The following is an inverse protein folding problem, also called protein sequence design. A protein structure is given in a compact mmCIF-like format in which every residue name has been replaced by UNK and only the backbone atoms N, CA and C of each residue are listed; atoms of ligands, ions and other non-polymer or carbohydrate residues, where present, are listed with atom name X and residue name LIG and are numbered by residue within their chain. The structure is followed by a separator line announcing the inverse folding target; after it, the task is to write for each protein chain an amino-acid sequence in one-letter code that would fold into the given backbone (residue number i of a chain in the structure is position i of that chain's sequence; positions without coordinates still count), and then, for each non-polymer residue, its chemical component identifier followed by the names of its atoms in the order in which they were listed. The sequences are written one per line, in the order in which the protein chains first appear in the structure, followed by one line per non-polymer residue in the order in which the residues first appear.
data_IF_085932909386
#
_entry.id   IF_085932909386
#
_cell.length_a   1.000
_cell.length_b   1.000
_cell.length_c   1.000
_cell.angle_alpha   90.00
_cell.angle_beta   90.00
_cell.angle_gamma   90.00
#
_symmetry.space_group_name_H-M   'P 1'
#
loop_
_entity.id
_entity.type
_entity.pdbx_description
1 polymer ?
#
# COMPACT_ATOMS: atom_id res chain seq x y z
N UNK A 1 15.96 -32.05 70.31
CA UNK A 1 15.80 -32.65 69.00
C UNK A 1 14.95 -31.10 68.08
N UNK A 2 15.43 -29.77 67.71
CA UNK A 2 14.41 -28.95 66.55
C UNK A 2 14.27 -29.76 65.12
N UNK A 3 13.22 -29.53 65.04
CA UNK A 3 12.85 -29.76 63.07
C UNK A 3 12.92 -28.60 62.79
N UNK A 4 13.64 -28.15 61.66
CA UNK A 4 13.97 -27.07 60.38
C UNK A 4 12.72 -27.19 59.58
N UNK A 5 11.72 -26.04 59.20
CA UNK A 5 10.62 -26.01 57.96
C UNK A 5 11.93 -26.09 57.20
N UNK A 6 11.21 -27.49 56.11
CA UNK A 6 11.28 -27.12 54.62
C UNK A 6 10.54 -26.67 53.62
N UNK A 7 10.20 -25.25 54.00
CA UNK A 7 9.11 -24.26 53.12
C UNK A 7 9.72 -23.35 52.45
N UNK A 8 10.56 -23.32 52.49
CA UNK A 8 10.98 -21.49 51.78
C UNK A 8 11.52 -21.74 50.68
N UNK A 9 12.07 -23.33 49.91
CA UNK A 9 12.51 -23.26 48.80
C UNK A 9 11.39 -23.57 46.98
N UNK A 10 10.70 -23.72 47.41
CA UNK A 10 9.34 -23.85 46.39
C UNK A 10 8.60 -23.00 46.20
N UNK A 11 8.71 -21.71 46.09
CA UNK A 11 8.57 -20.06 46.03
C UNK A 11 9.44 -19.89 45.05
N UNK A 12 10.49 -19.52 44.94
CA UNK A 12 11.59 -18.90 44.21
C UNK A 12 11.66 -19.37 42.50
N UNK A 13 11.55 -20.57 42.33
CA UNK A 13 11.72 -21.35 41.38
C UNK A 13 10.88 -20.90 40.05
N UNK A 14 9.35 -20.67 40.10
CA UNK A 14 8.41 -20.08 39.46
C UNK A 14 8.21 -18.72 38.91
N UNK A 15 8.93 -17.75 39.91
CA UNK A 15 9.08 -16.08 39.32
C UNK A 15 10.49 -16.36 38.72
N UNK A 16 11.32 -17.06 38.42
CA UNK A 16 12.18 -17.09 37.42
C UNK A 16 12.10 -17.35 35.91
N UNK A 17 11.50 -18.23 36.13
CA UNK A 17 11.31 -18.92 34.52
C UNK A 17 10.39 -18.34 33.82
N UNK A 18 9.44 -17.52 34.76
CA UNK A 18 8.10 -16.64 34.00
C UNK A 18 9.32 -15.43 33.24
N UNK A 19 10.44 -15.20 33.90
CA UNK A 19 10.92 -13.63 33.61
C UNK A 19 11.79 -13.61 32.32
N UNK A 20 12.31 -14.85 31.96
CA UNK A 20 13.04 -15.33 30.82
C UNK A 20 12.23 -15.40 29.11
N UNK A 21 10.81 -15.30 29.69
CA UNK A 21 9.72 -15.47 28.63
C UNK A 21 9.51 -14.49 27.82
N UNK A 22 10.23 -13.19 28.40
CA UNK A 22 9.12 -11.50 27.47
C UNK A 22 10.47 -11.08 26.85
N UNK A 23 11.48 -11.47 26.70
CA UNK A 23 12.39 -11.28 25.98
C UNK A 23 12.90 -11.14 24.77
N UNK A 24 11.77 -11.55 23.84
CA UNK A 24 12.14 -11.96 22.43
C UNK A 24 11.61 -10.44 21.81
N UNK A 25 12.68 -9.52 21.59
CA UNK A 25 12.50 -8.69 20.44
C UNK A 25 11.86 -8.73 19.66
N UNK A 26 10.77 -8.69 19.04
CA UNK A 26 10.05 -8.97 18.12
C UNK A 26 10.57 -8.02 16.45
N UNK A 27 11.54 -8.67 16.40
CA UNK A 27 12.07 -7.61 15.15
C UNK A 27 10.75 -8.00 13.82
N UNK A 28 10.30 -7.19 13.93
CA UNK A 28 9.48 -6.85 12.80
C UNK A 28 10.11 -7.13 12.04
N UNK A 29 10.09 -7.85 11.01
CA UNK A 29 10.90 -7.66 9.37
C UNK A 29 10.06 -7.04 8.66
N UNK A 30 10.64 -6.45 8.18
CA UNK A 30 9.54 -5.79 6.74
C UNK A 30 8.90 -6.62 5.84
N UNK A 31 8.98 -7.93 5.98
CA UNK A 31 8.47 -8.92 5.53
C UNK A 31 7.35 -9.21 5.96
N UNK A 32 7.23 -9.35 7.43
CA UNK A 32 6.47 -9.70 8.54
C UNK A 32 5.20 -8.51 8.47
N UNK A 33 5.62 -7.09 7.86
CA UNK A 33 4.84 -5.95 8.09
C UNK A 33 3.90 -5.99 6.64
N UNK A 34 4.48 -6.20 5.75
CA UNK A 34 4.20 -7.01 4.54
C UNK A 34 2.68 -7.70 4.64
N UNK A 35 3.41 -9.03 5.17
CA UNK A 35 2.21 -9.85 5.29
C UNK A 35 1.09 -9.46 6.60
N UNK A 36 1.68 -8.36 7.51
CA UNK A 36 0.06 -8.17 8.20
C UNK A 36 -0.72 -6.89 7.53
N UNK A 37 -0.04 -6.13 6.54
CA UNK A 37 -0.98 -5.36 5.90
C UNK A 37 -1.73 -6.03 4.99
N UNK A 38 -1.19 -7.44 4.16
CA UNK A 38 -2.18 -7.65 3.40
C UNK A 38 -3.12 -8.35 4.27
N UNK A 39 -2.63 -9.28 4.85
CA UNK A 39 -4.10 -9.83 5.83
C UNK A 39 -5.10 -8.92 6.08
N UNK A 40 -4.55 -7.08 6.52
CA UNK A 40 -5.75 -6.12 6.95
C UNK A 40 -6.11 -5.69 5.27
N UNK A 41 -5.44 -5.72 4.87
CA UNK A 41 -6.15 -5.34 3.36
C UNK A 41 -7.71 -6.67 3.05
N UNK A 42 -7.00 -7.38 3.04
CA UNK A 42 -8.00 -8.86 2.84
C UNK A 42 -9.33 -8.83 3.57
N UNK A 43 -8.56 -8.12 4.86
CA UNK A 43 -10.24 -8.18 5.78
C UNK A 43 -10.63 -6.50 5.85
N UNK A 44 -10.78 -5.88 4.73
CA UNK A 44 -11.13 -4.56 4.51
C UNK A 44 -10.77 -3.44 5.61
N UNK A 45 -9.72 -4.36 6.36
CA UNK A 45 -9.40 -3.24 7.05
C UNK A 45 -8.28 -2.19 6.47
N UNK A 46 -8.46 -1.23 5.40
CA UNK A 46 -8.15 -0.28 4.81
C UNK A 46 -7.14 0.54 5.31
N UNK A 47 -7.57 1.16 6.56
CA UNK A 47 -7.03 2.13 7.57
C UNK A 47 -5.75 1.29 8.26
N UNK A 48 -6.22 0.35 8.69
CA UNK A 48 -4.64 -0.69 8.88
C UNK A 48 -3.64 -0.87 8.12
N UNK A 49 -4.25 -1.40 7.07
CA UNK A 49 -3.26 -1.95 6.09
C UNK A 49 -2.65 -0.30 5.96
N UNK A 50 -3.17 0.59 5.70
CA UNK A 50 -2.55 2.48 4.80
C UNK A 50 -1.26 2.58 6.10
N UNK A 51 -1.75 2.17 7.06
CA UNK A 51 -0.93 2.71 8.71
C UNK A 51 0.46 1.47 8.52
N UNK A 52 -0.12 0.25 8.27
CA UNK A 52 1.61 -1.05 8.00
C UNK A 52 2.67 -0.54 6.85
N UNK A 53 1.83 -0.16 5.47
CA UNK A 53 2.35 0.04 4.35
C UNK A 53 3.55 1.42 4.52
N UNK A 54 2.61 2.45 4.69
CA UNK A 54 3.27 3.80 4.95
C UNK A 54 4.55 3.70 6.03
N UNK A 55 4.34 3.34 7.20
CA UNK A 55 5.53 2.74 7.83
C UNK A 55 6.34 2.20 7.19
N UNK A 56 6.75 1.36 6.30
CA UNK A 56 7.60 0.76 5.15
C UNK A 56 8.35 1.46 4.26
N UNK A 57 7.58 2.68 3.81
CA UNK A 57 7.83 3.32 2.72
C UNK A 57 9.30 3.91 2.79
N UNK A 58 9.45 4.28 3.92
CA UNK A 58 10.74 5.01 4.61
C UNK A 58 11.83 4.22 3.57
N UNK A 59 11.84 2.87 3.77
CA UNK A 59 13.00 2.12 3.11
C UNK A 59 12.27 0.32 2.76
N UNK A 60 11.64 0.71 1.17
CA UNK A 60 11.26 -0.43 0.65
C UNK A 60 12.81 -1.17 0.03
N UNK A 61 14.26 -0.42 0.48
CA UNK A 61 15.20 -1.07 -0.54
C UNK A 61 15.06 -2.57 0.11
N UNK A 62 14.53 -2.84 1.70
CA UNK A 62 15.07 -3.81 2.75
C UNK A 62 13.69 -4.96 2.01
N UNK A 63 12.77 -4.38 1.14
CA UNK A 63 12.25 -5.64 0.11
C UNK A 63 12.71 -6.32 -1.02
N UNK A 64 12.55 -7.57 -1.10
CA UNK A 64 13.14 -7.83 -2.24
C UNK A 64 12.21 -7.37 -3.70
N UNK A 65 12.49 -7.64 -4.91
CA UNK A 65 11.63 -7.26 -6.23
C UNK A 65 10.58 -7.40 -5.89
N UNK A 66 10.25 -8.67 -5.72
CA UNK A 66 8.61 -9.79 -5.61
C UNK A 66 8.18 -9.01 -4.71
N UNK A 67 8.64 -8.39 -3.16
CA UNK A 67 8.11 -8.00 -2.10
C UNK A 67 7.96 -6.98 -2.64
N UNK A 68 8.54 -5.77 -2.87
CA UNK A 68 8.10 -4.53 -3.73
C UNK A 68 7.11 -4.37 -4.84
N UNK A 69 6.57 -5.41 -5.77
CA UNK A 69 5.71 -5.50 -6.45
C UNK A 69 4.10 -5.84 -5.77
N UNK A 70 4.68 -6.46 -4.32
CA UNK A 70 3.51 -6.93 -3.40
C UNK A 70 2.94 -5.35 -3.00
N UNK A 71 3.97 -5.00 -2.22
CA UNK A 71 3.73 -3.52 -1.55
C UNK A 71 3.22 -2.78 -2.70
N UNK A 72 3.52 -2.66 -3.59
CA UNK A 72 3.43 -1.62 -4.59
C UNK A 72 1.49 -1.77 -5.12
N UNK A 73 1.40 -2.95 -5.24
CA UNK A 73 -0.15 -3.85 -5.33
C UNK A 73 -1.12 -3.73 -3.91
N UNK A 74 -0.42 -3.43 -2.90
CA UNK A 74 -1.40 -3.88 -1.77
C UNK A 74 -1.31 -1.80 -1.35
N UNK A 75 -0.46 -1.11 -1.51
CA UNK A 75 -0.46 0.37 -1.52
C UNK A 75 -1.13 1.05 -2.40
N UNK A 76 -1.80 0.35 -3.67
CA UNK A 76 -1.90 1.25 -4.35
C UNK A 76 -3.76 0.75 -4.52
N UNK A 77 -4.05 -0.43 -4.47
CA UNK A 77 -5.40 -1.05 -4.13
C UNK A 77 -6.27 -0.43 -2.87
N UNK A 78 -5.12 -0.40 -1.92
CA UNK A 78 -5.49 0.34 -0.72
C UNK A 78 -5.91 1.45 -0.55
N UNK A 79 -5.27 2.55 -1.44
CA UNK A 79 -5.36 3.64 -1.97
C UNK A 79 -6.32 4.00 -2.70
N UNK A 80 -6.93 2.98 -3.66
CA UNK A 80 -8.14 3.21 -4.52
C UNK A 80 -9.16 3.13 -3.96
N UNK A 81 -9.15 1.69 -2.84
CA UNK A 81 -10.25 1.28 -1.93
C UNK A 81 -11.00 2.62 -0.77
N UNK A 82 -9.87 3.28 -0.61
CA UNK A 82 -9.25 5.06 0.43
C UNK A 82 -10.16 5.93 -0.33
N UNK A 83 -10.39 5.87 -1.58
CA UNK A 83 -10.39 7.68 -2.48
C UNK A 83 -9.10 8.19 -3.06
N UNK A 84 -7.90 7.74 -2.77
CA UNK A 84 -6.82 8.51 -2.77
C UNK A 84 -6.56 8.42 -3.89
N UNK A 85 -6.77 8.73 -5.20
CA UNK A 85 -6.63 7.94 -6.46
C UNK A 85 -5.63 8.62 -7.21
N UNK A 86 -4.97 9.60 -6.74
CA UNK A 86 -3.70 10.28 -7.29
C UNK A 86 -2.52 9.20 -6.84
N UNK A 87 -2.21 8.80 -5.30
CA UNK A 87 -1.57 7.69 -4.90
C UNK A 87 -2.02 6.64 -5.65
N UNK A 88 -3.01 5.77 -5.16
CA UNK A 88 -3.64 4.79 -6.35
C UNK A 88 -2.97 4.92 -7.39
N UNK A 89 -3.21 5.67 -8.02
CA UNK A 89 -2.55 5.47 -9.87
C UNK A 89 -0.96 5.20 -9.89
N UNK A 90 -0.39 5.98 -8.62
CA UNK A 90 1.31 6.07 -8.65
C UNK A 90 1.58 4.55 -8.26
N UNK A 91 0.84 4.10 -6.97
CA UNK A 91 1.57 2.73 -6.79
C UNK A 91 0.83 1.32 -7.37
N UNK A 92 -0.58 1.41 -8.41
CA UNK A 92 -0.53 0.61 -9.34
C UNK A 92 0.18 0.73 -10.60
N UNK A 93 0.64 1.74 -10.94
CA UNK A 93 1.46 1.86 -12.05
C UNK A 93 2.66 0.81 -11.66
N UNK A 94 3.33 0.84 -10.47
CA UNK A 94 4.60 0.78 -10.07
C UNK A 94 4.00 -0.98 -10.03
N UNK A 95 3.30 -1.42 -9.58
CA UNK A 95 2.96 -2.69 -9.40
C UNK A 95 3.00 -3.07 -11.16
N UNK A 96 2.27 -2.68 -12.08
CA UNK A 96 2.08 -2.73 -13.17
C UNK A 96 3.72 -3.21 -13.76
N UNK A 97 4.75 -2.21 -13.68
CA UNK A 97 5.60 -2.20 -14.07
C UNK A 97 6.75 -3.48 -13.29
N UNK A 98 6.23 -3.59 -12.42
CA UNK A 98 7.23 -4.66 -11.95
C UNK A 98 6.62 -6.30 -12.73
N UNK A 99 5.38 -6.13 -12.55
CA UNK A 99 5.05 -7.28 -13.38
C UNK A 99 5.46 -7.30 -14.86
N UNK A 100 5.22 -6.38 -15.54
CA UNK A 100 6.15 -6.21 -16.82
C UNK A 100 7.64 -6.80 -17.35
N UNK A 101 8.37 -5.98 -15.54
CA UNK A 101 9.63 -6.29 -15.95
C UNK A 101 9.89 -7.95 -15.38
N UNK A 102 8.99 -8.71 -14.27
CA UNK A 102 9.05 -9.81 -13.94
C UNK A 102 7.62 -10.67 -14.40
N UNK A 103 7.32 -11.10 -15.47
CA UNK A 103 6.12 -12.01 -15.32
C UNK A 103 5.69 -12.80 -14.36
N UNK A 104 4.83 -12.58 -13.75
CA UNK A 104 4.24 -13.57 -12.83
C UNK A 104 4.30 -12.97 -11.24
N UNK A 105 4.80 -12.04 -11.28
CA UNK A 105 5.44 -11.48 -9.67
C UNK A 105 4.25 -11.42 -9.23
N UNK A 106 3.25 -10.64 -9.68
CA UNK A 106 1.80 -10.54 -8.95
C UNK A 106 1.17 -11.78 -9.41
N UNK A 107 0.02 -12.23 -8.44
CA UNK A 107 -1.12 -13.28 -8.08
C UNK A 107 -1.73 -12.67 -9.56
N UNK A 108 -2.33 -13.67 -10.42
CA UNK A 108 -3.22 -13.50 -11.33
C UNK A 108 -4.31 -12.49 -11.12
N UNK A 109 -4.75 -12.64 -10.20
CA UNK A 109 -6.28 -11.60 -10.04
C UNK A 109 -5.53 -10.19 -9.24
N UNK A 110 -4.25 -10.40 -8.45
CA UNK A 110 -3.66 -8.71 -8.23
C UNK A 110 -3.59 -8.05 -9.73
N UNK A 111 -3.11 -8.60 -11.23
CA UNK A 111 -2.95 -8.25 -12.12
C UNK A 111 -4.10 -7.89 -12.76
N UNK A 112 -5.22 -8.81 -12.49
CA UNK A 112 -6.38 -8.56 -13.13
C UNK A 112 -6.93 -6.84 -12.46
N UNK A 113 -6.72 -7.01 -11.19
CA UNK A 113 -7.56 -5.78 -10.72
C UNK A 113 -6.71 -4.34 -10.71
N UNK A 114 -5.34 -4.79 -10.51
CA UNK A 114 -4.05 -3.44 -10.93
C UNK A 114 -4.77 -2.83 -12.19
N UNK A 115 -4.99 -3.65 -13.15
CA UNK A 115 -5.49 -3.30 -14.42
C UNK A 115 -6.79 -2.39 -14.96
N UNK A 116 -7.65 -3.44 -14.53
CA UNK A 116 -8.77 -2.51 -14.35
C UNK A 116 -9.21 -1.36 -13.30
N UNK A 117 -8.80 -1.19 -12.30
CA UNK A 117 -8.36 -0.02 -11.50
C UNK A 117 -7.42 1.28 -11.90
N UNK A 118 -6.38 1.22 -12.78
CA UNK A 118 -5.78 1.86 -13.83
C UNK A 118 -6.44 2.42 -14.57
N UNK A 119 -7.48 1.55 -15.39
CA UNK A 119 -8.10 1.34 -16.33
C UNK A 119 -9.70 2.86 -15.86
N UNK A 120 -9.67 2.13 -15.43
CA UNK A 120 -10.96 3.29 -14.60
C UNK A 120 -10.19 4.73 -14.34
N UNK A 121 -9.56 4.90 -13.71
CA UNK A 121 -8.65 6.23 -12.98
C UNK A 121 -8.73 6.87 -14.48
N UNK A 122 -8.03 5.70 -15.40
CA UNK A 122 -7.59 6.72 -16.23
C UNK A 122 -8.67 7.46 -17.40
N UNK A 123 -9.51 6.92 -17.53
CA UNK A 123 -10.95 7.13 -18.38
C UNK A 123 -11.47 8.55 -17.37
N UNK A 124 -10.97 8.56 -16.08
CA UNK A 124 -11.83 9.70 -15.85
C UNK A 124 -10.94 11.05 -16.10
N UNK A 125 -9.17 10.81 -15.65
CA UNK A 125 -8.42 11.80 -16.49
C UNK A 125 -8.81 12.00 -18.28
N UNK A 126 -9.18 11.51 -18.80
CA UNK A 126 -9.21 11.46 -20.58
C UNK A 126 -10.55 12.42 -20.40
N UNK A 127 -11.74 11.89 -19.67
CA UNK A 127 -12.77 12.64 -20.23
C UNK A 127 -12.57 14.17 -19.72
N UNK A 128 -11.71 14.52 -18.49
CA UNK A 128 -11.91 15.73 -17.56
C UNK A 128 -11.36 16.22 -18.64
N UNK A 129 -10.24 16.12 -19.50
CA UNK A 129 -8.96 16.56 -20.29
C UNK A 129 -9.86 16.88 -21.59
N UNK A 130 -10.90 16.03 -22.12
CA UNK A 130 -11.46 16.04 -23.11
C UNK A 130 -12.73 17.48 -22.77
N UNK A 131 -13.29 17.35 -21.61
CA UNK A 131 -14.20 18.67 -21.28
C UNK A 131 -13.41 19.79 -21.14
N UNK A 132 -11.92 20.00 -20.57
CA UNK A 132 -11.16 21.19 -20.41
C UNK A 132 -10.69 21.78 -21.85
N UNK A 133 -10.84 20.59 -22.82
CA UNK A 133 -9.79 21.43 -23.80
C UNK A 133 -11.45 22.04 -24.95
N UNK A 134 -12.57 21.16 -24.78
CA UNK A 134 -13.63 21.77 -25.34
C UNK A 134 -14.45 23.14 -24.53
N UNK A 135 -13.95 23.15 -23.54
CA UNK A 135 -14.11 24.46 -22.87
C UNK A 135 -12.88 25.69 -23.53
N UNK A 136 -11.88 25.12 -23.47
CA UNK A 136 -10.67 26.11 -23.93
C UNK A 136 -10.88 26.75 -25.53
N UNK A 137 -11.44 25.73 -26.52
CA UNK A 137 -12.06 26.21 -27.98
C UNK A 137 -13.19 26.86 -28.21
N UNK A 138 -13.81 27.51 -26.83
CA UNK A 138 -14.71 28.21 -26.85
C UNK A 138 -14.25 29.70 -26.04
N UNK A 139 -13.13 30.07 -26.46
CA UNK A 139 -13.33 31.90 -26.10
C UNK A 139 -13.30 32.28 -28.04
N UNK A 140 -14.61 32.92 -28.42
CA UNK A 140 -14.80 33.38 -29.23
C UNK A 140 -14.77 32.62 -30.72
N UNK A 141 -16.02 32.62 -31.69
CA UNK A 141 -16.79 33.07 -31.92
C UNK A 141 -16.36 34.53 -32.83
N UNK A 142 -15.39 34.49 -33.77
CA UNK A 142 -15.34 35.98 -34.72
C UNK A 142 -14.77 36.90 -34.16
N UNK A 143 -13.58 37.66 -33.51
CA UNK A 143 -13.10 38.84 -33.85
C UNK A 143 -12.47 38.92 -35.54
N UNK A 144 -13.15 39.32 -35.94
CA UNK A 144 -12.65 40.28 -37.02
C UNK A 144 -11.40 39.90 -37.92
N UNK A 145 -11.85 39.51 -39.31
CA UNK A 145 -11.08 40.15 -39.74
C UNK A 145 -11.79 40.36 -41.13
N UNK A 146 -13.18 41.39 -40.79
CA UNK A 146 -13.65 42.05 -42.12
C UNK A 146 -12.42 42.59 -42.07
N UNK A 147 -11.31 42.47 -43.64
CA UNK A 147 -10.50 43.48 -44.15
C UNK A 147 -11.18 44.86 -45.16
N UNK A 148 -11.05 45.99 -43.98
CA UNK A 148 -11.64 46.71 -45.20
C UNK A 148 -10.70 46.83 -46.46
N UNK A 149 -11.12 46.95 -47.66
CA UNK A 149 -11.10 46.80 -48.71
C UNK A 149 -10.11 48.72 -48.90
N UNK A 150 -9.02 48.44 -49.29
CA UNK A 150 -8.74 49.91 -49.56
C UNK A 150 -7.46 49.57 -50.82
#
# INVERSE_FOLDING_TARGET
MRLAPASLLIRGSFALALACAVTLPACATYRDQLARSQVAFEQNDHERALALLRNMEIDLTRLTPSERAHYAYLRGMTDYRMGYRVDARHWLALAKAYEEASPGVLPADWRARTSEALEEMNGIVQEGGLKALAASQRPGEASDTARPSN
#
